data_IF_242491058192
#
_entry.id   IF_242491058192
#
_cell.length_a   1.000
_cell.length_b   1.000
_cell.length_c   1.000
_cell.angle_alpha   90.00
_cell.angle_beta   90.00
_cell.angle_gamma   90.00
#
_symmetry.space_group_name_H-M   'P 1'
#
loop_
_entity.id
_entity.type
_entity.pdbx_description
1 polymer ?
#
# COMPACT_ATOMS: atom_id res chain seq x y z
N UNK A 1 -101.26 -38.27 -119.97
CA UNK A 1 -100.21 -37.32 -120.71
C UNK A 1 -99.47 -36.55 -120.46
N UNK A 2 -98.34 -36.68 -120.33
CA UNK A 2 -96.64 -36.29 -119.60
C UNK A 2 -97.00 -34.93 -119.00
N UNK A 3 -97.08 -34.11 -117.91
CA UNK A 3 -96.08 -33.31 -117.09
C UNK A 3 -96.47 -33.10 -115.70
N UNK A 4 -95.05 -34.22 -114.92
CA UNK A 4 -94.87 -34.32 -114.10
C UNK A 4 -93.73 -33.46 -113.09
N UNK A 5 -92.97 -33.01 -114.10
CA UNK A 5 -91.45 -33.06 -114.14
C UNK A 5 -91.02 -31.08 -113.48
N UNK A 6 -92.13 -30.64 -113.51
CA UNK A 6 -91.67 -28.73 -113.31
C UNK A 6 -91.78 -28.36 -112.22
N UNK A 7 -92.82 -28.59 -111.73
CA UNK A 7 -93.43 -28.15 -110.35
C UNK A 7 -92.16 -28.58 -108.96
N UNK A 8 -91.83 -29.83 -108.77
CA UNK A 8 -91.05 -30.13 -108.25
C UNK A 8 -89.69 -29.26 -108.12
N UNK A 9 -89.50 -28.86 -109.30
CA UNK A 9 -88.06 -28.00 -109.32
C UNK A 9 -87.90 -26.94 -108.77
N UNK A 10 -89.32 -26.26 -108.74
CA UNK A 10 -89.32 -24.91 -107.96
C UNK A 10 -89.65 -24.69 -106.82
N UNK A 11 -90.43 -25.75 -105.95
CA UNK A 11 -90.27 -25.53 -105.06
C UNK A 11 -89.06 -25.85 -103.92
N UNK A 12 -88.05 -26.36 -104.47
CA UNK A 12 -86.63 -27.30 -103.92
C UNK A 12 -86.00 -25.60 -104.24
N UNK A 13 -86.07 -24.82 -104.29
CA UNK A 13 -84.92 -23.30 -104.81
C UNK A 13 -85.57 -22.42 -103.92
N UNK A 14 -86.74 -22.27 -102.89
CA UNK A 14 -87.17 -21.45 -102.75
C UNK A 14 -87.45 -21.30 -100.99
N UNK A 15 -86.44 -22.47 -100.47
CA UNK A 15 -86.34 -22.88 -98.94
C UNK A 15 -85.30 -22.29 -98.58
N UNK A 16 -83.83 -22.15 -99.64
CA UNK A 16 -82.32 -21.93 -98.89
C UNK A 16 -82.32 -20.06 -98.80
N UNK A 17 -83.29 -19.54 -98.65
CA UNK A 17 -83.33 -17.70 -98.99
C UNK A 17 -82.90 -16.74 -97.81
N UNK A 18 -83.07 -17.53 -96.72
CA UNK A 18 -83.43 -16.82 -95.54
C UNK A 18 -83.28 -16.54 -94.20
N UNK A 19 -81.43 -16.95 -94.02
CA UNK A 19 -80.43 -17.21 -92.96
C UNK A 19 -79.39 -16.18 -92.86
N UNK A 20 -79.45 -14.76 -93.15
CA UNK A 20 -78.35 -14.39 -93.85
C UNK A 20 -78.59 -12.21 -92.78
N UNK A 21 -79.11 -12.74 -91.41
CA UNK A 21 -79.18 -11.48 -90.58
C UNK A 21 -78.82 -11.88 -89.11
N UNK A 22 -78.10 -13.41 -88.82
CA UNK A 22 -77.42 -13.64 -87.31
C UNK A 22 -75.87 -13.19 -87.05
N UNK A 23 -75.44 -13.12 -88.03
CA UNK A 23 -74.09 -13.45 -87.88
C UNK A 23 -72.97 -12.31 -87.69
N UNK A 24 -73.44 -10.98 -87.93
CA UNK A 24 -72.71 -10.27 -87.81
C UNK A 24 -72.89 -9.54 -86.61
N UNK A 25 -73.95 -9.61 -85.73
CA UNK A 25 -74.13 -8.59 -84.54
C UNK A 25 -73.60 -10.33 -83.36
N UNK A 26 -74.13 -11.33 -83.38
CA UNK A 26 -73.40 -12.47 -83.19
C UNK A 26 -71.96 -12.79 -82.99
N UNK A 27 -71.29 -12.09 -84.48
CA UNK A 27 -69.76 -12.28 -83.91
C UNK A 27 -69.49 -11.07 -83.18
N UNK A 28 -70.11 -9.50 -83.63
CA UNK A 28 -69.86 -8.54 -82.90
C UNK A 28 -69.84 -8.99 -80.70
N UNK A 29 -70.89 -9.54 -80.84
CA UNK A 29 -71.12 -10.12 -79.30
C UNK A 29 -70.16 -11.17 -78.96
N UNK A 30 -69.92 -12.14 -79.98
CA UNK A 30 -68.98 -12.69 -79.26
C UNK A 30 -67.14 -12.09 -79.12
N UNK A 31 -67.08 -11.30 -80.33
CA UNK A 31 -65.55 -10.27 -79.81
C UNK A 31 -66.16 -9.81 -78.48
N UNK A 32 -66.40 -8.79 -78.37
CA UNK A 32 -67.23 -8.15 -76.74
C UNK A 32 -67.14 -9.40 -75.88
N UNK A 33 -67.47 -10.64 -76.15
CA UNK A 33 -67.42 -11.35 -74.72
C UNK A 33 -65.62 -11.82 -74.34
N UNK A 34 -65.23 -12.12 -75.42
CA UNK A 34 -63.52 -12.55 -75.78
C UNK A 34 -63.05 -11.35 -74.97
N UNK A 35 -63.72 -10.09 -75.82
CA UNK A 35 -62.48 -8.99 -75.32
C UNK A 35 -62.81 -9.13 -73.54
N UNK A 36 -64.61 -9.02 -72.99
CA UNK A 36 -64.23 -9.05 -71.78
C UNK A 36 -63.38 -10.21 -70.84
N UNK A 37 -63.89 -11.56 -71.56
CA UNK A 37 -63.16 -12.60 -71.38
C UNK A 37 -61.51 -12.38 -70.64
N UNK A 38 -60.61 -11.73 -72.04
CA UNK A 38 -59.57 -11.40 -71.96
C UNK A 38 -59.13 -10.61 -70.81
N UNK A 39 -60.06 -9.16 -70.72
CA UNK A 39 -59.47 -8.40 -69.72
C UNK A 39 -59.98 -8.90 -68.16
N UNK A 40 -61.12 -9.53 -68.23
CA UNK A 40 -60.86 -10.47 -67.01
C UNK A 40 -60.00 -11.32 -66.72
N UNK A 41 -59.40 -11.94 -67.37
CA UNK A 41 -58.03 -12.55 -67.19
C UNK A 41 -56.73 -11.79 -66.79
N UNK A 42 -56.79 -10.79 -67.68
CA UNK A 42 -55.50 -9.88 -67.63
C UNK A 42 -56.13 -8.94 -65.96
N UNK A 43 -57.12 -8.89 -65.88
CA UNK A 43 -57.48 -8.22 -64.12
C UNK A 43 -57.13 -8.97 -63.27
N UNK A 44 -57.30 -10.15 -63.32
CA UNK A 44 -57.17 -11.47 -62.21
C UNK A 44 -55.07 -11.72 -61.91
N UNK A 45 -54.71 -11.86 -63.20
CA UNK A 45 -53.38 -11.64 -63.12
C UNK A 45 -52.67 -10.91 -62.47
N UNK A 46 -53.51 -9.13 -62.98
CA UNK A 46 -52.62 -8.18 -62.19
C UNK A 46 -52.86 -8.36 -60.83
N UNK A 47 -54.14 -8.65 -60.40
CA UNK A 47 -54.28 -9.11 -58.69
C UNK A 47 -53.51 -9.87 -58.59
N UNK A 48 -53.33 -10.89 -59.16
CA UNK A 48 -52.31 -11.78 -58.75
C UNK A 48 -50.75 -11.34 -58.14
N UNK A 49 -50.63 -10.51 -59.43
CA UNK A 49 -49.40 -9.63 -59.28
C UNK A 49 -48.99 -9.12 -58.25
N UNK A 50 -50.13 -8.12 -58.04
CA UNK A 50 -50.17 -7.31 -56.73
C UNK A 50 -50.05 -8.03 -55.19
N UNK A 51 -51.03 -9.49 -55.17
CA UNK A 51 -51.41 -9.84 -54.12
C UNK A 51 -49.64 -10.40 -53.48
N UNK A 52 -49.03 -11.05 -54.73
CA UNK A 52 -47.68 -11.31 -54.46
C UNK A 52 -46.57 -10.68 -54.05
N UNK A 53 -46.87 -9.15 -54.83
CA UNK A 53 -45.49 -7.50 -54.14
C UNK A 53 -46.44 -7.49 -52.97
N UNK A 54 -47.40 -7.38 -52.83
CA UNK A 54 -48.15 -7.21 -51.21
C UNK A 54 -47.33 -8.17 -49.63
N UNK A 55 -47.64 -9.23 -50.45
CA UNK A 55 -47.34 -10.49 -49.52
C UNK A 55 -44.95 -10.26 -49.47
N UNK A 56 -44.53 -10.15 -50.64
CA UNK A 56 -43.47 -9.82 -50.37
C UNK A 56 -42.85 -8.41 -49.50
N UNK A 57 -43.42 -7.53 -49.54
CA UNK A 57 -43.18 -6.54 -49.26
C UNK A 57 -43.56 -6.72 -47.69
N UNK A 58 -44.69 -7.48 -47.07
CA UNK A 58 -44.71 -7.28 -45.70
C UNK A 58 -43.76 -8.44 -45.27
N UNK A 59 -43.68 -9.76 -45.78
CA UNK A 59 -42.10 -10.07 -45.82
C UNK A 59 -40.85 -9.01 -44.95
N UNK A 60 -40.89 -8.24 -45.93
CA UNK A 60 -39.41 -7.28 -46.17
C UNK A 60 -39.83 -6.61 -44.66
N UNK A 61 -40.68 -5.89 -44.48
CA UNK A 61 -41.59 -5.35 -43.15
C UNK A 61 -40.91 -6.07 -42.02
N UNK A 62 -41.70 -7.14 -42.03
CA UNK A 62 -41.39 -7.68 -41.10
C UNK A 62 -39.86 -8.61 -40.60
N UNK A 63 -39.21 -8.58 -41.60
CA UNK A 63 -37.38 -8.98 -41.05
C UNK A 63 -36.81 -7.66 -41.36
N UNK A 64 -37.24 -6.29 -41.48
CA UNK A 64 -36.81 -5.45 -41.77
C UNK A 64 -36.99 -4.67 -39.87
N UNK A 65 -38.33 -4.88 -39.24
CA UNK A 65 -38.76 -4.61 -37.65
C UNK A 65 -38.06 -5.78 -36.78
N UNK A 66 -37.74 -6.98 -36.92
CA UNK A 66 -36.88 -7.71 -36.61
C UNK A 66 -35.56 -7.49 -35.97
N UNK A 67 -35.20 -6.81 -37.33
CA UNK A 67 -33.75 -6.07 -37.57
C UNK A 67 -33.34 -4.89 -36.47
N UNK A 68 -34.38 -4.20 -36.63
CA UNK A 68 -34.29 -3.06 -36.04
C UNK A 68 -34.71 -3.68 -34.33
N UNK A 69 -35.27 -4.25 -34.08
CA UNK A 69 -35.66 -4.96 -32.32
C UNK A 69 -34.13 -5.29 -32.28
N UNK A 70 -33.14 -5.99 -33.28
CA UNK A 70 -32.23 -6.65 -32.60
C UNK A 70 -31.20 -5.15 -32.81
N UNK A 71 -31.53 -4.59 -33.42
CA UNK A 71 -30.19 -3.26 -33.51
C UNK A 71 -30.17 -2.30 -31.75
N UNK A 72 -31.40 -2.52 -31.85
CA UNK A 72 -31.95 -1.46 -30.68
C UNK A 72 -31.13 -2.37 -29.19
N UNK A 73 -31.46 -3.64 -29.67
CA UNK A 73 -31.19 -4.56 -28.38
C UNK A 73 -29.55 -4.68 -28.34
N UNK A 74 -28.99 -4.74 -29.24
CA UNK A 74 -27.69 -4.69 -29.34
C UNK A 74 -27.25 -2.89 -28.88
N UNK A 75 -27.60 -1.90 -29.01
CA UNK A 75 -27.41 -0.99 -28.98
C UNK A 75 -27.27 -0.73 -27.40
N UNK A 76 -28.94 -0.60 -26.63
CA UNK A 76 -28.69 -1.17 -25.18
C UNK A 76 -27.84 -1.75 -24.49
N UNK A 77 -27.40 -3.00 -25.33
CA UNK A 77 -26.29 -4.74 -24.27
C UNK A 77 -24.67 -3.34 -24.83
N UNK A 78 -24.16 -2.52 -25.74
CA UNK A 78 -23.15 -1.64 -25.76
C UNK A 78 -23.16 -0.80 -24.75
N UNK A 79 -24.41 0.36 -24.79
CA UNK A 79 -24.46 1.21 -23.38
C UNK A 79 -24.33 0.81 -22.09
N UNK A 80 -25.01 -0.66 -22.08
CA UNK A 80 -24.66 -1.12 -20.46
C UNK A 80 -23.20 -1.15 -20.67
N UNK A 81 -22.18 -2.36 -21.28
CA UNK A 81 -20.96 -2.31 -21.51
C UNK A 81 -20.43 -1.43 -21.14
N UNK A 82 -20.59 -0.34 -21.89
CA UNK A 82 -19.59 1.23 -21.54
C UNK A 82 -19.49 1.94 -20.24
N UNK A 83 -21.06 1.70 -20.21
CA UNK A 83 -21.11 2.58 -18.32
C UNK A 83 -20.60 1.39 -17.46
N UNK A 84 -20.66 0.10 -17.32
CA UNK A 84 -19.76 -1.07 -16.70
C UNK A 84 -18.50 -0.58 -16.65
N UNK A 85 -17.96 -0.75 -18.03
CA UNK A 85 -16.50 -0.01 -17.96
C UNK A 85 -15.86 1.34 -17.92
N UNK A 86 -17.09 2.77 -17.95
CA UNK A 86 -16.70 3.76 -17.38
C UNK A 86 -16.67 3.44 -15.63
N UNK A 87 -17.28 2.82 -15.05
CA UNK A 87 -17.65 3.02 -13.71
C UNK A 87 -16.06 1.70 -13.09
N UNK A 88 -16.32 0.72 -13.61
CA UNK A 88 -14.59 0.15 -13.32
C UNK A 88 -13.51 0.73 -13.33
N UNK A 89 -13.67 1.50 -14.41
CA UNK A 89 -12.30 2.39 -14.65
C UNK A 89 -12.37 3.79 -13.40
N UNK A 90 -13.72 4.07 -12.83
CA UNK A 90 -13.48 5.08 -12.23
C UNK A 90 -12.96 4.46 -10.32
N UNK A 91 -13.74 3.53 -10.63
CA UNK A 91 -13.11 2.80 -9.25
C UNK A 91 -12.00 2.35 -9.13
N UNK A 92 -11.45 1.83 -10.15
CA UNK A 92 -10.11 1.73 -10.63
C UNK A 92 -8.93 2.95 -10.41
N UNK A 93 -9.46 3.90 -10.34
CA UNK A 93 -8.58 5.12 -10.28
C UNK A 93 -8.91 5.49 -9.28
N UNK A 94 -9.84 5.67 -8.08
CA UNK A 94 -10.10 6.07 -7.01
C UNK A 94 -8.53 4.88 -6.06
N UNK A 95 -9.32 3.44 -6.05
CA UNK A 95 -8.13 2.92 -5.66
C UNK A 95 -6.76 2.46 -6.15
N UNK A 96 -6.56 3.51 -6.86
CA UNK A 96 -5.06 3.59 -7.26
C UNK A 96 -4.11 4.77 -6.41
N UNK A 97 -5.71 5.70 -6.77
CA UNK A 97 -5.15 6.84 -5.47
C UNK A 97 -4.92 6.69 -4.16
N UNK A 98 -6.18 6.13 -3.57
CA UNK A 98 -5.09 5.32 -2.00
C UNK A 98 -3.91 4.57 -1.96
N UNK A 99 -3.94 3.87 -2.89
CA UNK A 99 -2.73 3.00 -2.77
C UNK A 99 -1.33 4.22 -3.17
N UNK A 100 -1.93 5.35 -4.00
CA UNK A 100 -0.87 6.26 -4.04
C UNK A 100 -0.21 6.74 -2.80
N UNK A 101 -1.89 7.51 -2.13
CA UNK A 101 -1.77 8.48 -0.64
C UNK A 101 -0.89 7.10 0.55
N UNK A 102 -1.13 5.91 0.57
CA UNK A 102 -0.71 4.78 1.14
C UNK A 102 1.08 5.07 1.18
N UNK A 103 1.63 4.62 -0.37
CA UNK A 103 2.85 4.77 -0.72
C UNK A 103 3.31 5.77 -0.12
N UNK A 104 2.86 7.60 -0.31
CA UNK A 104 3.84 8.54 0.13
C UNK A 104 4.06 8.30 1.73
N UNK A 105 2.53 8.21 2.29
CA UNK A 105 2.53 8.07 3.78
C UNK A 105 3.76 6.88 4.22
N UNK A 106 4.25 5.90 3.69
CA UNK A 106 4.83 4.67 3.99
C UNK A 106 6.10 5.42 3.58
N UNK A 107 6.42 6.10 2.26
CA UNK A 107 7.56 6.61 1.86
C UNK A 107 8.50 7.77 3.06
N UNK A 108 7.14 8.55 3.41
CA UNK A 108 7.89 9.15 4.78
C UNK A 108 7.87 8.37 5.99
N UNK A 109 7.69 7.75 6.27
CA UNK A 109 7.86 7.11 7.77
C UNK A 109 9.14 6.38 7.06
N UNK A 110 9.48 5.89 6.25
CA UNK A 110 10.94 5.19 6.15
C UNK A 110 11.94 6.47 5.82
N UNK A 111 11.39 7.42 5.64
CA UNK A 111 12.25 8.43 5.55
C UNK A 111 12.63 9.00 6.96
N UNK A 112 11.82 8.70 7.78
CA UNK A 112 11.97 9.53 8.85
C UNK A 112 13.05 8.30 9.65
N UNK A 113 12.53 6.96 9.36
CA UNK A 113 13.34 6.06 10.04
C UNK A 113 15.04 5.88 9.80
N UNK A 114 15.42 6.03 8.14
CA UNK A 114 16.51 6.15 7.79
C UNK A 114 17.26 7.68 8.43
N UNK A 115 16.78 8.68 8.74
CA UNK A 115 16.86 9.89 9.22
C UNK A 115 17.48 9.86 10.63
N UNK A 116 16.85 8.82 11.19
CA UNK A 116 16.69 8.67 12.69
C UNK A 116 18.02 7.54 13.13
N UNK A 117 18.03 6.76 11.73
CA UNK A 117 19.01 5.57 11.91
C UNK A 117 20.46 6.29 11.78
N UNK A 118 20.94 7.38 10.62
CA UNK A 118 21.82 8.07 10.21
C UNK A 118 21.98 9.05 11.27
N UNK A 119 21.62 9.51 12.01
CA UNK A 119 21.48 10.89 13.16
C UNK A 119 22.18 9.62 14.28
N UNK A 120 21.77 8.22 14.44
CA UNK A 120 22.25 6.97 15.82
C UNK A 120 23.95 6.70 15.00
N UNK A 121 24.34 6.66 13.18
CA UNK A 121 25.57 6.22 13.24
C UNK A 121 26.60 6.96 13.01
N UNK A 122 25.68 8.56 12.91
CA UNK A 122 27.04 9.48 13.01
C UNK A 122 27.27 9.66 14.12
N UNK A 123 26.61 9.58 15.35
CA UNK A 123 27.20 9.72 16.59
C UNK A 123 27.85 8.77 16.86
N UNK A 124 27.60 7.69 16.91
CA UNK A 124 28.54 6.52 17.19
C UNK A 124 30.02 6.90 16.17
N UNK A 125 29.82 7.24 15.25
CA UNK A 125 31.56 7.43 14.62
C UNK A 125 32.02 8.51 15.27
N UNK A 126 31.39 9.25 15.73
CA UNK A 126 31.94 10.67 16.55
C UNK A 126 32.19 10.39 17.84
N UNK A 127 31.94 9.45 18.60
CA UNK A 127 31.69 9.43 19.82
C UNK A 127 33.11 8.67 20.13
N UNK A 128 33.34 7.16 19.53
CA UNK A 128 34.51 6.34 19.26
C UNK A 128 35.22 6.41 18.30
N UNK A 129 35.02 7.91 17.82
CA UNK A 129 36.78 7.86 17.42
C UNK A 129 37.70 9.43 18.46
N UNK A 130 36.02 10.52 18.93
CA UNK A 130 36.86 11.12 19.97
C UNK A 130 37.25 10.79 21.13
N UNK A 131 36.55 10.02 21.63
CA UNK A 131 36.96 8.80 22.75
C UNK A 131 38.61 8.23 22.70
N UNK A 132 38.13 7.47 21.78
CA UNK A 132 39.37 6.26 21.52
C UNK A 132 40.76 7.22 21.16
N UNK A 133 40.50 8.47 20.75
CA UNK A 133 41.50 9.32 20.53
C UNK A 133 42.10 10.17 21.21
N UNK A 134 41.37 10.39 22.81
CA UNK A 134 41.82 11.29 23.87
C UNK A 134 42.38 10.32 25.13
N UNK A 135 42.42 9.12 24.68
CA UNK A 135 42.85 8.09 25.67
C UNK A 135 43.91 8.30 25.10
N UNK A 136 45.01 7.60 26.63
CA UNK A 136 46.32 7.33 26.26
C UNK A 136 46.53 5.71 26.78
N UNK A 137 47.45 5.20 26.18
CA UNK A 137 47.65 3.64 26.37
C UNK A 137 47.17 2.80 27.65
N UNK A 138 47.70 3.71 28.69
CA UNK A 138 47.45 3.46 29.77
C UNK A 138 45.97 3.57 30.43
N UNK A 139 45.13 4.43 29.94
CA UNK A 139 43.61 4.56 30.16
C UNK A 139 42.74 3.80 29.30
N UNK A 140 43.14 2.62 28.20
CA UNK A 140 42.31 2.23 27.26
C UNK A 140 42.35 0.67 27.79
N UNK A 141 43.33 0.48 28.92
CA UNK A 141 43.59 -0.75 29.43
C UNK A 141 42.18 -0.94 30.91
N UNK A 142 41.67 0.26 31.34
CA UNK A 142 40.85 0.35 32.28
C UNK A 142 39.73 1.04 31.84
N UNK A 143 39.55 1.29 30.59
CA UNK A 143 38.71 1.85 30.37
C UNK A 143 38.04 1.00 28.91
N UNK A 144 36.40 0.17 28.63
CA UNK A 144 36.28 -0.23 27.71
C UNK A 144 34.92 0.59 27.26
N UNK A 145 34.91 0.99 26.17
CA UNK A 145 33.90 1.49 25.47
C UNK A 145 32.97 0.86 23.98
N UNK A 146 31.78 0.62 24.47
CA UNK A 146 31.12 0.54 23.83
C UNK A 146 29.51 0.54 22.90
N UNK A 147 29.08 0.79 21.55
CA UNK A 147 28.04 1.35 21.39
C UNK A 147 27.05 0.51 20.68
N UNK A 148 26.23 0.51 21.53
CA UNK A 148 25.01 -0.12 21.23
C UNK A 148 23.27 0.56 20.86
N UNK A 149 22.78 0.62 20.42
CA UNK A 149 21.78 0.73 19.49
C UNK A 149 21.87 2.18 19.68
N UNK A 150 23.05 3.42 19.47
CA UNK A 150 22.79 4.74 19.97
C UNK A 150 22.61 4.65 20.75
N UNK A 151 23.49 3.89 22.25
CA UNK A 151 23.65 4.27 23.23
C UNK A 151 25.22 4.31 24.01
N UNK A 152 25.61 4.57 24.10
CA UNK A 152 27.23 4.85 24.40
C UNK A 152 27.27 4.01 26.03
N UNK A 153 28.28 3.23 26.06
CA UNK A 153 28.89 2.61 27.70
C UNK A 153 30.23 3.09 27.67
N UNK A 154 30.63 3.65 28.28
CA UNK A 154 31.84 3.78 28.99
C UNK A 154 32.04 3.00 30.47
N UNK A 155 32.70 1.86 30.51
CA UNK A 155 32.97 0.87 31.54
C UNK A 155 34.70 1.28 32.70
N UNK A 156 34.63 1.69 33.24
CA UNK A 156 35.62 2.17 34.01
C UNK A 156 35.61 1.23 35.19
N UNK A 157 36.98 0.64 35.69
CA UNK A 157 37.51 0.08 36.36
C UNK A 157 37.77 0.38 37.66
N UNK A 158 37.30 0.22 38.79
CA UNK A 158 37.01 0.50 40.36
C UNK A 158 38.10 1.10 40.54
N UNK A 159 39.51 0.17 40.43
CA UNK A 159 40.92 0.63 40.61
C UNK A 159 41.56 1.87 40.01
N UNK A 160 40.78 2.44 38.77
CA UNK A 160 40.86 3.77 38.37
C UNK A 160 40.63 4.80 38.64
N UNK A 161 39.42 4.49 38.95
CA UNK A 161 37.93 5.50 39.88
C UNK A 161 38.16 5.80 40.92
N UNK A 162 38.48 4.91 41.80
CA UNK A 162 38.76 5.18 43.22
C UNK A 162 39.49 4.73 44.08
N UNK A 163 39.99 5.72 45.26
CA UNK A 163 40.94 4.75 46.15
C UNK A 163 40.50 3.30 46.72
N UNK A 164 41.35 2.31 47.11
CA UNK A 164 41.17 1.26 47.26
C UNK A 164 40.14 0.70 48.77
N UNK A 165 38.69 0.00 48.10
CA UNK A 165 37.70 -0.22 49.29
C UNK A 165 36.75 0.78 49.23
N UNK A 166 37.17 1.81 48.61
CA UNK A 166 36.27 3.03 48.84
C UNK A 166 35.51 3.84 47.94
N UNK A 167 34.54 4.96 48.26
CA UNK A 167 33.76 5.57 47.11
C UNK A 167 34.62 6.75 46.59
N UNK A 168 35.67 7.38 47.30
CA UNK A 168 36.24 8.76 47.12
C UNK A 168 37.14 8.63 45.84
N UNK A 169 36.46 9.46 44.87
CA UNK A 169 37.46 9.55 43.76
C UNK A 169 38.69 9.85 43.79
N UNK A 170 39.24 8.52 43.05
CA UNK A 170 41.37 8.84 42.98
C UNK A 170 41.86 9.79 42.40
N UNK A 171 42.78 10.74 42.30
CA UNK A 171 43.67 11.51 41.50
C UNK A 171 43.92 11.36 40.77
N UNK A 172 44.09 10.07 40.12
CA UNK A 172 44.16 9.71 38.85
C UNK A 172 42.84 9.32 37.79
N UNK A 173 42.05 9.37 38.39
CA UNK A 173 40.45 9.34 37.60
C UNK A 173 40.41 11.07 37.16
N UNK A 174 41.10 11.63 37.74
CA UNK A 174 40.72 13.34 37.41
C UNK A 174 40.73 13.49 35.81
N UNK A 175 42.05 13.18 35.23
CA UNK A 175 42.09 13.52 34.06
C UNK A 175 41.29 12.96 32.70
N UNK A 176 40.84 11.75 33.10
CA UNK A 176 39.89 10.59 32.18
C UNK A 176 38.32 11.20 32.60
N UNK A 177 37.72 11.48 33.94
CA UNK A 177 36.70 12.07 33.97
C UNK A 177 36.25 13.25 33.23
N UNK A 178 37.36 14.10 33.30
CA UNK A 178 37.65 15.51 32.39
C UNK A 178 37.40 15.02 31.07
N UNK A 179 38.05 13.89 30.23
CA UNK A 179 37.85 13.98 29.17
C UNK A 179 36.09 13.42 28.59
N UNK A 180 36.13 12.14 29.67
CA UNK A 180 34.64 11.81 29.76
C UNK A 180 33.67 13.30 29.87
N UNK A 181 33.99 13.85 30.88
CA UNK A 181 32.89 15.27 31.04
C UNK A 181 32.77 16.36 29.21
N UNK A 182 33.76 16.07 28.84
CA UNK A 182 33.90 16.93 27.98
C UNK A 182 32.78 16.49 26.84
N UNK A 183 32.94 15.09 26.54
CA UNK A 183 31.77 14.59 25.85
C UNK A 183 30.60 14.47 26.26
N UNK A 184 29.67 14.88 27.41
CA UNK A 184 28.82 14.71 27.66
C UNK A 184 28.34 16.27 27.35
N UNK A 185 29.20 17.29 27.69
CA UNK A 185 29.15 18.53 27.27
C UNK A 185 28.87 18.80 25.89
N UNK A 186 29.43 18.51 25.14
CA UNK A 186 29.40 18.50 23.85
C UNK A 186 28.11 17.55 23.26
N UNK A 187 27.76 17.01 23.78
CA UNK A 187 26.16 16.24 23.62
C UNK A 187 25.35 16.84 24.21
N UNK A 188 25.33 17.76 24.94
CA UNK A 188 24.17 18.44 26.16
C UNK A 188 22.60 17.83 25.42
N UNK A 189 22.38 17.48 24.60
CA UNK A 189 20.62 16.44 24.29
C UNK A 189 20.66 15.62 25.17
N UNK A 190 21.67 14.67 25.33
CA UNK A 190 21.90 13.29 26.19
C UNK A 190 21.55 13.02 27.59
N UNK A 191 21.09 11.96 28.31
CA UNK A 191 21.11 12.13 29.42
C UNK A 191 22.13 10.98 29.99
N UNK A 192 22.65 11.03 30.88
CA UNK A 192 23.71 10.28 31.12
C UNK A 192 23.34 9.62 32.19
N UNK A 193 23.32 8.48 32.39
CA UNK A 193 23.32 7.53 33.59
C UNK A 193 24.48 7.03 34.52
N UNK A 194 24.89 6.69 35.58
CA UNK A 194 26.11 6.40 36.03
C UNK A 194 25.49 4.99 36.90
N UNK A 195 26.40 3.82 36.63
CA UNK A 195 25.87 2.84 37.21
C UNK A 195 26.95 2.11 38.28
N UNK A 196 26.81 1.80 39.26
CA UNK A 196 28.00 0.93 40.25
C UNK A 196 27.34 -0.20 40.06
N UNK A 197 28.84 -1.04 39.90
CA UNK A 197 28.88 -2.07 40.16
C UNK A 197 30.15 -3.11 40.84
N UNK A 198 30.02 -3.73 41.65
CA UNK A 198 30.72 -4.59 42.83
C UNK A 198 31.01 -6.20 42.02
N UNK A 199 31.84 -7.28 42.84
CA UNK A 199 31.99 -8.19 42.64
C UNK A 199 30.80 -8.78 43.83
N UNK A 200 31.22 -10.21 44.46
CA UNK A 200 30.41 -10.38 45.11
C UNK A 200 31.15 -11.13 46.62
N UNK A 201 32.13 -9.82 46.79
CA UNK A 201 33.11 -9.36 48.27
C UNK A 201 32.16 -8.70 49.29
N UNK A 202 31.41 -9.87 50.62
CA UNK A 202 30.59 -8.57 51.17
C UNK A 202 31.57 -7.70 51.56
N UNK A 203 30.90 -6.74 52.05
CA UNK A 203 31.58 -5.36 52.27
C UNK A 203 30.52 -5.08 53.70
N UNK A 204 31.14 -4.45 54.23
CA UNK A 204 30.31 -3.87 55.74
C UNK A 204 30.94 -2.82 56.09
N UNK A 205 31.06 -1.13 56.21
CA UNK A 205 31.82 -0.50 56.36
C UNK A 205 30.42 0.53 57.18
N UNK A 206 31.21 1.23 58.04
CA UNK A 206 30.04 2.76 58.78
C UNK A 206 28.97 3.26 57.47
N UNK A 207 28.16 3.31 57.54
CA UNK A 207 26.89 3.67 56.57
C UNK A 207 26.69 3.62 55.76
N UNK A 208 27.52 1.66 55.51
CA UNK A 208 27.47 0.80 54.10
C UNK A 208 26.78 -0.52 54.25
N UNK A 209 25.77 -0.71 54.89
CA UNK A 209 25.23 -1.96 54.82
C UNK A 209 25.97 -3.02 54.25
N UNK A 210 25.84 -3.46 52.41
CA UNK A 210 26.22 -4.07 51.77
C UNK A 210 26.72 -3.45 50.41
N UNK A 211 27.07 -4.25 49.38
CA UNK A 211 27.38 -4.03 47.76
C UNK A 211 26.18 -2.96 46.92
N UNK A 212 25.22 -2.95 47.65
CA UNK A 212 23.96 -2.18 46.98
C UNK A 212 24.66 -0.60 47.73
N UNK A 213 24.84 -0.08 48.67
CA UNK A 213 25.20 0.84 49.41
C UNK A 213 26.43 1.23 48.72
N UNK A 214 27.75 0.77 48.51
CA UNK A 214 28.48 0.96 48.18
C UNK A 214 28.53 1.40 46.45
N UNK A 215 28.29 0.33 46.01
CA UNK A 215 27.43 0.74 44.13
C UNK A 215 27.04 1.88 44.15
N UNK A 216 26.15 2.50 44.66
CA UNK A 216 24.97 3.68 44.70
C UNK A 216 26.18 4.47 45.05
N UNK A 217 26.68 4.58 45.96
CA UNK A 217 27.90 5.90 46.51
C UNK A 217 29.14 6.05 46.09
N UNK A 218 29.30 5.15 45.01
CA UNK A 218 30.31 5.39 43.64
C UNK A 218 29.51 5.55 42.88
N UNK A 219 28.41 5.73 42.00
CA UNK A 219 28.16 6.37 41.03
C UNK A 219 27.45 7.56 41.12
N UNK A 220 27.59 7.59 42.85
CA UNK A 220 26.76 8.97 43.95
C UNK A 220 28.31 10.13 43.29
N UNK A 221 29.69 9.50 43.51
CA UNK A 221 30.71 9.95 43.79
C UNK A 221 31.40 10.61 42.40
N UNK A 222 30.79 9.71 41.47
CA UNK A 222 31.08 10.14 40.02
C UNK A 222 30.14 11.44 39.75
N UNK A 223 29.01 11.30 39.91
CA UNK A 223 27.89 12.54 39.40
C UNK A 223 28.28 13.60 40.01
N UNK A 224 28.56 13.48 41.25
CA UNK A 224 29.41 14.58 42.01
C UNK A 224 30.63 15.56 41.37
N UNK A 225 31.29 14.80 40.76
CA UNK A 225 32.43 14.77 40.51
C UNK A 225 32.53 15.34 38.73
N UNK A 226 31.21 14.72 38.08
CA UNK A 226 31.03 15.59 36.98
C UNK A 226 30.17 16.89 36.90
N UNK A 227 29.62 16.91 38.03
CA UNK A 227 28.67 17.93 38.59
C UNK A 227 29.67 19.46 39.02
N UNK A 228 30.42 19.10 39.89
CA UNK A 228 30.61 20.15 40.93
C UNK A 228 32.76 20.11 40.14
N UNK A 229 32.88 19.23 39.51
CA UNK A 229 34.52 19.88 38.85
C UNK A 229 34.47 19.85 37.18
N UNK A 230 33.46 19.43 36.45
CA UNK A 230 33.40 19.40 35.31
C UNK A 230 31.83 20.28 34.47
N UNK A 231 31.16 21.26 35.41
CA UNK A 231 30.32 22.03 34.97
C UNK A 231 29.12 20.70 33.98
N UNK A 232 28.75 19.64 34.03
CA UNK A 232 27.87 18.50 33.54
C UNK A 232 26.24 18.95 34.43
N UNK A 233 25.66 19.76 33.59
CA UNK A 233 23.71 19.67 33.96
C UNK A 233 23.65 18.72 35.03
N UNK A 234 23.24 18.81 35.80
CA UNK A 234 22.95 17.57 37.16
C UNK A 234 21.67 16.93 36.76
N UNK A 235 20.40 17.75 36.03
CA UNK A 235 19.39 17.63 35.21
C UNK A 235 19.50 16.60 34.56
N UNK A 236 20.83 16.05 33.89
CA UNK A 236 21.10 15.09 32.85
C UNK A 236 21.37 13.73 33.96
N UNK A 237 22.40 13.86 35.06
CA UNK A 237 22.77 12.87 35.67
C UNK A 237 21.60 11.96 36.77
N UNK A 238 21.89 10.73 36.16
CA UNK A 238 21.17 9.85 37.05
C UNK A 238 22.34 8.81 37.91
N UNK A 239 22.30 8.27 38.99
CA UNK A 239 23.37 7.65 39.86
C UNK A 239 22.29 6.28 40.53
N UNK A 240 23.35 5.51 39.99
CA UNK A 240 22.53 3.86 39.64
C UNK A 240 23.18 3.54 40.73
N UNK A 241 22.96 2.03 41.80
CA UNK A 241 23.74 0.90 41.88
C UNK A 241 22.86 -0.34 41.54
N UNK A 242 23.90 -1.22 41.31
CA UNK A 242 23.59 -2.65 40.99
C UNK A 242 24.22 -3.28 42.02
N UNK A 243 24.84 -3.52 42.97
CA UNK A 243 25.41 -4.51 44.04
C UNK A 243 25.87 -4.93 42.70
N UNK A 244 26.35 -6.37 43.67
CA UNK A 244 27.01 -7.47 42.64
C UNK A 244 25.98 -8.51 41.93
N UNK A 245 25.19 -8.26 41.77
CA UNK A 245 24.00 -8.91 40.49
C UNK A 245 24.42 -8.68 39.16
N UNK A 246 24.98 -7.51 38.70
CA UNK A 246 25.11 -7.68 37.38
C UNK A 246 26.28 -8.01 37.10
N UNK A 247 26.97 -9.37 37.11
CA UNK A 247 28.20 -9.43 37.11
C UNK A 247 28.55 -10.01 35.25
N UNK A 248 29.76 -9.47 34.31
CA UNK A 248 29.91 -9.41 33.24
C UNK A 248 31.05 -10.49 33.31
N UNK A 249 31.76 -11.17 34.29
CA UNK A 249 32.71 -12.16 34.67
C UNK A 249 32.01 -13.10 35.80
N UNK A 250 32.94 -14.49 35.69
CA UNK A 250 32.42 -15.45 37.00
C UNK A 250 33.28 -14.72 38.12
N UNK A 251 32.90 -14.68 39.37
CA UNK A 251 33.18 -14.35 40.44
C UNK A 251 34.46 -15.17 41.07
N UNK A 252 34.41 -16.49 40.53
CA UNK A 252 35.58 -17.26 41.12
C UNK A 252 37.00 -17.04 41.15
N UNK A 253 37.56 -15.92 40.55
CA UNK A 253 38.74 -15.62 40.41
C UNK A 253 39.25 -14.20 40.09
N UNK A 254 40.39 -13.87 41.04
CA UNK A 254 40.72 -12.19 40.88
C UNK A 254 40.00 -11.41 39.93
N UNK A 255 40.55 -11.88 39.12
CA UNK A 255 40.36 -11.12 37.47
C UNK A 255 39.24 -10.77 37.33
N UNK A 256 38.12 -12.20 37.29
CA UNK A 256 36.91 -12.02 36.97
C UNK A 256 36.32 -10.82 37.87
N UNK A 257 36.25 -11.51 39.04
CA UNK A 257 36.23 -9.91 40.38
C UNK A 257 36.29 -8.37 39.56
N UNK A 258 37.77 -8.30 39.53
CA UNK A 258 37.93 -7.09 39.11
C UNK A 258 37.35 -6.46 37.80
N UNK A 259 37.16 -7.53 36.89
CA UNK A 259 36.27 -6.82 35.81
C UNK A 259 34.53 -6.79 36.18
N UNK A 260 34.06 -7.25 37.43
CA UNK A 260 32.58 -7.05 37.65
C UNK A 260 32.94 -5.57 38.78
N UNK A 261 33.56 -5.25 39.42
CA UNK A 261 34.13 -4.32 40.06
C UNK A 261 34.27 -3.20 39.03
N UNK A 262 33.26 -2.03 38.30
CA UNK A 262 33.09 -1.40 37.75
C UNK A 262 32.26 -0.53 37.62
N UNK A 263 32.38 1.18 37.23
CA UNK A 263 31.53 1.85 37.22
C UNK A 263 31.09 2.35 35.47
N UNK A 264 29.93 1.89 35.66
CA UNK A 264 29.14 2.46 33.46
C UNK A 264 28.77 3.64 33.67
N UNK A 265 29.44 4.61 32.64
CA UNK A 265 28.86 5.83 32.39
C UNK A 265 27.99 5.40 31.15
N UNK A 266 26.56 5.68 31.02
CA UNK A 266 25.66 5.42 29.77
C UNK A 266 25.34 6.64 29.42
N UNK A 267 25.52 6.92 27.87
CA UNK A 267 24.99 8.05 27.42
C UNK A 267 23.82 7.55 26.23
N UNK A 268 22.75 8.26 27.06
CA UNK A 268 21.46 7.73 26.12
C UNK A 268 20.56 8.87 25.77
N UNK A 269 20.59 8.61 24.16
CA UNK A 269 19.12 9.85 23.93
C UNK A 269 17.80 10.05 24.64
N UNK A 270 17.42 10.99 25.30
CA UNK A 270 16.41 11.43 25.97
C UNK A 270 15.15 10.44 25.74
N UNK A 271 14.22 10.06 26.67
CA UNK A 271 13.06 8.91 26.52
C UNK A 271 12.11 9.40 25.95
N UNK A 272 11.34 11.22 25.74
CA UNK A 272 10.77 11.85 25.17
C UNK A 272 11.11 11.81 23.82
N UNK A 273 12.24 12.28 23.41
CA UNK A 273 12.34 11.70 21.64
C UNK A 273 12.31 10.64 21.54
N UNK A 274 12.54 9.19 22.56
CA UNK A 274 12.56 7.96 22.00
C UNK A 274 10.69 7.87 21.47
N UNK A 275 9.84 8.35 22.91
CA UNK A 275 8.67 7.91 22.43
C UNK A 275 7.96 8.91 21.56
N UNK A 276 8.93 10.45 20.82
CA UNK A 276 8.15 10.86 20.02
C UNK A 276 8.26 9.96 18.35
N UNK A 277 9.09 9.19 18.56
CA UNK A 277 9.45 8.59 17.21
C UNK A 277 8.50 7.20 17.34
N UNK A 278 7.83 7.12 18.53
CA UNK A 278 7.17 5.78 18.55
C UNK A 278 5.57 6.31 18.60
N UNK A 279 5.28 7.52 18.78
CA UNK A 279 4.14 8.24 18.78
C UNK A 279 3.63 8.54 17.64
N UNK A 280 4.59 8.82 16.77
CA UNK A 280 4.46 8.91 14.91
C UNK A 280 4.06 8.16 14.25
N UNK A 281 3.61 6.77 14.19
CA UNK A 281 3.68 5.58 14.18
C UNK A 281 2.23 5.95 13.10
N UNK A 282 2.01 5.71 11.78
CA UNK A 282 0.49 5.87 11.85
C UNK A 282 -0.37 4.92 12.33
N UNK A 283 -1.71 5.94 12.71
CA UNK A 283 -2.32 5.27 13.62
C UNK A 283 -3.13 4.71 11.86
N UNK A 284 -2.65 2.97 12.12
CA UNK A 284 -3.73 2.76 11.02
C UNK A 284 -5.12 2.75 11.08
N UNK A 285 -5.45 3.53 10.22
CA UNK A 285 -7.12 4.01 9.98
C UNK A 285 -7.56 3.01 9.47
N UNK A 286 -8.20 2.03 10.36
CA UNK A 286 -9.11 0.95 10.29
C UNK A 286 -10.27 1.46 10.60
N UNK A 287 -11.02 2.22 9.25
CA UNK A 287 -12.21 2.73 9.31
C UNK A 287 -12.79 2.48 8.04
#
# INVERSE_FOLDING_TARGET
>A
MKYPLIICALLALATLGSSCTSNKKFAALQASYTQLQQSNQDLSSRLQASESDLNGSKIRIKSLDEQIASEKANVAALQTALNNCLNSSTQGNANVSKLVDEINSSNKYIQQLVNSKNKSDSLNLVLTNNLTRSLSREEIRDVDIQVLKGVVYISLADNMLYKSGSYEISDKAGETLAKIAKIITDYNSYDVLIEGNTDNVPISMPNIRNNWDLSTLRASSVVMALQNNYGVDPKRLTAAGRGEYNTIAPNDNEAGKARNRRTQIIITPKLDQFMELIGKAPETSLD
#
